data_IF_012406741950
#
_entry.id   IF_012406741950
#
_cell.length_a   1.000
_cell.length_b   1.000
_cell.length_c   1.000
_cell.angle_alpha   90.00
_cell.angle_beta   90.00
_cell.angle_gamma   90.00
#
_symmetry.space_group_name_H-M   'P 1'
#
loop_
_entity.id
_entity.type
_entity.pdbx_description
1 polymer ?
#
# COMPACT_ATOMS: atom_id res chain seq x y z
N UNK A 1 -18.05 -4.09 -4.13
CA UNK A 1 -17.30 -3.67 -5.23
C UNK A 1 -17.52 -2.22 -5.55
N UNK A 2 -17.04 -0.73 -5.96
CA UNK A 2 -17.30 -0.34 -6.73
C UNK A 2 -17.79 -0.74 -8.31
N UNK A 3 -19.17 -0.58 -8.59
CA UNK A 3 -19.58 -1.20 -9.86
C UNK A 3 -19.48 -0.73 -10.82
N UNK A 4 -18.31 -0.76 -11.68
CA UNK A 4 -17.99 -0.24 -13.08
C UNK A 4 -18.67 0.01 -13.65
N UNK A 5 -18.94 1.13 -14.49
CA UNK A 5 -19.56 1.81 -15.31
C UNK A 5 -19.43 1.12 -16.50
N UNK A 6 -20.38 0.48 -17.09
CA UNK A 6 -20.73 -0.16 -18.17
C UNK A 6 -20.52 1.11 -19.58
N UNK A 7 -20.52 0.27 -20.78
CA UNK A 7 -20.51 1.13 -22.13
C UNK A 7 -22.16 2.66 -22.14
N UNK A 8 -22.98 1.90 -21.78
CA UNK A 8 -24.55 2.62 -21.15
C UNK A 8 -24.46 3.47 -20.56
N UNK A 9 -23.69 3.13 -19.34
CA UNK A 9 -23.69 4.10 -18.35
C UNK A 9 -22.68 5.30 -17.97
N UNK A 10 -21.64 5.16 -18.88
CA UNK A 10 -21.00 6.42 -19.11
C UNK A 10 -21.27 7.21 -20.63
N UNK A 11 -21.77 8.65 -19.92
CA UNK A 11 -22.03 9.44 -20.62
C UNK A 11 -20.52 10.99 -20.52
N UNK A 12 -20.74 11.56 -21.31
CA UNK A 12 -19.61 13.04 -21.55
C UNK A 12 -19.81 14.05 -20.67
N UNK A 13 -19.26 14.28 -20.04
CA UNK A 13 -19.17 15.31 -19.34
C UNK A 13 -19.35 14.71 -18.08
N UNK A 14 -19.62 13.27 -17.66
CA UNK A 14 -19.94 12.51 -16.46
C UNK A 14 -18.30 12.43 -15.72
N UNK A 15 -18.26 13.09 -14.38
CA UNK A 15 -17.29 13.03 -13.01
C UNK A 15 -17.44 11.07 -12.84
N UNK A 16 -16.05 10.93 -12.74
CA UNK A 16 -15.94 9.69 -12.48
C UNK A 16 -14.51 9.42 -11.61
N UNK A 17 -14.04 8.32 -11.19
CA UNK A 17 -12.80 8.05 -10.69
C UNK A 17 -12.10 6.88 -11.20
N UNK A 18 -11.13 6.79 -11.71
CA UNK A 18 -10.21 5.29 -11.77
C UNK A 18 -10.14 4.36 -10.58
N UNK A 19 -9.43 2.96 -10.92
CA UNK A 19 -9.36 2.38 -9.51
C UNK A 19 -8.19 2.72 -8.98
N UNK A 20 -7.33 3.32 -8.93
CA UNK A 20 -6.78 4.77 -8.10
C UNK A 20 -7.16 5.82 -7.49
N UNK A 21 -8.59 5.77 -7.42
CA UNK A 21 -9.47 6.93 -6.81
C UNK A 21 -9.15 7.84 -7.45
N UNK A 22 -8.41 7.98 -8.57
CA UNK A 22 -7.71 9.86 -9.22
C UNK A 22 -9.65 10.02 -9.90
N UNK A 23 -9.86 10.70 -9.80
CA UNK A 23 -10.67 11.51 -10.15
C UNK A 23 -10.76 12.70 -11.43
N UNK A 24 -11.94 12.50 -12.59
CA UNK A 24 -11.87 13.35 -14.15
C UNK A 24 -13.38 13.51 -14.53
N UNK A 25 -13.39 14.17 -15.91
CA UNK A 25 -14.01 14.16 -16.30
C UNK A 25 -14.57 13.40 -18.01
N UNK A 26 -15.33 12.18 -18.04
CA UNK A 26 -15.27 11.85 -19.37
C UNK A 26 -15.39 12.74 -20.07
N UNK A 27 -14.55 13.09 -21.15
CA UNK A 27 -14.31 13.31 -22.57
C UNK A 27 -14.26 12.86 -23.72
N UNK A 28 -14.17 11.48 -23.86
CA UNK A 28 -14.76 10.93 -24.70
C UNK A 28 -15.14 9.19 -24.68
N UNK A 29 -15.70 8.37 -25.81
CA UNK A 29 -16.17 7.58 -25.68
C UNK A 29 -16.17 6.53 -26.82
N UNK A 30 -15.72 5.73 -27.42
CA UNK A 30 -15.58 5.16 -28.16
C UNK A 30 -14.35 3.88 -28.67
N UNK A 31 -14.50 3.22 -29.96
CA UNK A 31 -13.65 1.68 -30.36
C UNK A 31 -12.43 2.29 -30.86
N UNK A 32 -11.18 1.75 -30.06
CA UNK A 32 -9.86 2.32 -30.32
C UNK A 32 -9.31 0.90 -30.84
N UNK A 33 -8.57 0.89 -32.16
CA UNK A 33 -8.09 0.01 -32.74
C UNK A 33 -6.42 -0.15 -32.37
N UNK A 34 -6.27 -1.64 -32.85
CA UNK A 34 -5.08 -2.03 -31.83
C UNK A 34 -3.89 -1.31 -32.05
N UNK A 35 -4.01 -0.03 -33.63
CA UNK A 35 -2.56 0.20 -33.74
C UNK A 35 -2.65 1.77 -33.93
N UNK A 36 -3.85 2.15 -32.82
CA UNK A 36 -3.53 3.57 -32.50
C UNK A 36 -3.94 3.37 -31.43
N UNK A 37 -4.09 2.48 -30.05
CA UNK A 37 -4.06 2.42 -28.78
C UNK A 37 -2.67 1.90 -28.38
N UNK A 38 -2.15 3.25 -26.80
CA UNK A 38 -0.72 2.89 -26.19
C UNK A 38 -0.60 1.50 -25.47
N UNK A 39 -1.84 0.37 -25.11
CA UNK A 39 -1.77 -0.61 -24.97
C UNK A 39 -1.82 -1.99 -26.11
N UNK A 40 -1.84 -1.27 -26.99
CA UNK A 40 -2.27 -2.51 -28.32
C UNK A 40 -3.16 -3.49 -28.27
N UNK A 41 -4.28 -3.04 -27.40
CA UNK A 41 -5.41 -4.00 -27.38
C UNK A 41 -6.90 -2.86 -28.06
N UNK A 42 -7.50 -3.95 -28.77
CA UNK A 42 -8.73 -3.33 -29.37
C UNK A 42 -9.72 -3.07 -28.72
N UNK A 43 -10.65 -2.18 -28.64
CA UNK A 43 -12.03 -2.52 -28.02
C UNK A 43 -12.71 -1.22 -27.55
N UNK A 44 -13.98 -1.25 -26.99
CA UNK A 44 -14.54 0.20 -26.31
C UNK A 44 -13.47 0.92 -25.16
N UNK A 45 -13.30 2.06 -25.13
CA UNK A 45 -12.25 2.63 -24.45
C UNK A 45 -13.05 3.78 -23.86
N UNK A 46 -13.03 4.48 -22.80
CA UNK A 46 -13.56 5.84 -21.68
C UNK A 46 -12.51 6.84 -22.04
N UNK A 47 -11.88 7.86 -22.82
CA UNK A 47 -11.07 8.93 -22.47
C UNK A 47 -11.67 10.08 -21.48
N UNK A 48 -10.96 9.85 -20.44
CA UNK A 48 -11.05 10.26 -19.55
C UNK A 48 -9.72 11.81 -19.08
N UNK A 49 -10.33 13.04 -18.92
CA UNK A 49 -9.25 13.77 -18.44
C UNK A 49 -9.33 14.07 -16.63
N UNK A 50 -8.54 13.76 -16.25
CA UNK A 50 -7.77 13.90 -14.78
C UNK A 50 -8.28 15.44 -14.01
N UNK A 51 -8.36 15.56 -13.15
CA UNK A 51 -8.53 16.47 -12.59
C UNK A 51 -6.85 17.28 -12.41
N UNK A 52 -5.91 16.38 -12.09
CA UNK A 52 -4.41 16.48 -11.48
C UNK A 52 -3.70 15.42 -12.54
N UNK A 53 -2.58 16.31 -12.98
CA UNK A 53 -1.56 15.72 -14.36
C UNK A 53 -0.60 14.84 -13.16
N UNK A 54 -0.05 14.53 -14.12
CA UNK A 54 1.39 13.29 -13.50
C UNK A 54 2.21 13.06 -14.51
N UNK A 55 3.59 12.47 -14.09
CA UNK A 55 4.58 12.76 -14.85
C UNK A 55 4.32 11.29 -15.30
N UNK A 56 3.34 10.85 -15.26
CA UNK A 56 3.32 9.00 -16.36
C UNK A 56 3.59 9.28 -17.59
N UNK A 57 4.51 8.13 -17.97
CA UNK A 57 4.51 8.02 -19.54
C UNK A 57 2.89 7.48 -20.22
N UNK A 58 1.90 7.33 -19.11
CA UNK A 58 0.63 6.79 -19.43
C UNK A 58 -0.17 8.01 -20.24
N UNK A 59 -0.10 9.37 -19.30
CA UNK A 59 -1.15 10.06 -19.26
C UNK A 59 -0.40 10.75 -20.43
N UNK A 60 -1.47 11.52 -21.36
CA UNK A 60 -0.92 12.45 -22.55
C UNK A 60 -2.18 13.69 -22.23
N UNK A 61 -2.13 14.50 -23.49
CA UNK A 61 -3.04 15.89 -23.39
C UNK A 61 -4.25 15.39 -24.08
N UNK A 62 -4.65 14.10 -24.97
CA UNK A 62 -6.23 12.76 -24.99
C UNK A 62 -5.43 12.34 -26.86
N UNK A 63 -3.94 12.97 -27.27
CA UNK A 63 -3.50 12.13 -28.23
C UNK A 63 -2.69 11.05 -28.17
N UNK A 64 -2.95 9.80 -28.91
CA UNK A 64 -2.24 8.86 -28.94
C UNK A 64 -1.34 7.96 -30.32
N UNK A 65 -0.23 8.15 -30.48
CA UNK A 65 0.35 8.19 -32.10
C UNK A 65 0.12 9.35 -32.93
N UNK A 66 -0.66 9.02 -33.86
CA UNK A 66 -1.20 9.90 -34.59
C UNK A 66 -2.81 10.18 -34.65
N UNK A 67 -3.15 9.66 -33.24
CA UNK A 67 -4.66 10.07 -33.30
C UNK A 67 -5.08 10.83 -32.37
N UNK A 68 -6.04 11.85 -32.44
CA UNK A 68 -6.91 12.68 -30.93
C UNK A 68 -8.30 12.40 -30.96
N UNK A 69 -8.29 11.87 -29.72
CA UNK A 69 -9.44 11.06 -29.08
C UNK A 69 -10.34 12.34 -28.57
N UNK A 70 -9.59 13.25 -27.64
CA UNK A 70 -9.81 14.32 -27.48
C UNK A 70 -8.80 15.37 -26.99
N UNK A 71 -8.93 16.65 -25.93
CA UNK A 71 -7.80 17.54 -25.88
C UNK A 71 -7.99 18.08 -24.03
N UNK A 72 -6.94 17.46 -23.75
CA UNK A 72 -7.36 18.15 -22.56
C UNK A 72 -5.62 19.27 -22.22
N UNK A 73 -5.14 19.51 -20.97
CA UNK A 73 -3.74 19.65 -20.89
C UNK A 73 -3.22 18.49 -20.66
N UNK A 74 -1.53 18.64 -20.88
CA UNK A 74 -0.87 17.38 -20.53
C UNK A 74 -0.89 16.91 -19.96
N UNK A 75 -0.71 15.53 -19.31
CA UNK A 75 -0.15 14.63 -18.41
C UNK A 75 -1.55 14.09 -17.81
N UNK A 76 -2.99 14.77 -18.07
CA UNK A 76 -4.01 14.85 -17.50
C UNK A 76 -4.96 13.70 -18.11
N UNK A 77 -5.03 13.60 -19.83
CA UNK A 77 -5.97 11.96 -20.27
C UNK A 77 -5.24 10.94 -20.24
N UNK A 78 -6.16 10.36 -20.39
CA UNK A 78 -6.05 8.70 -20.42
C UNK A 78 -7.13 7.69 -21.25
N UNK A 79 -6.55 7.21 -21.76
CA UNK A 79 -8.01 6.17 -22.35
C UNK A 79 -7.98 5.04 -21.33
N UNK A 80 -8.85 4.96 -20.53
CA UNK A 80 -9.45 3.63 -19.75
C UNK A 80 -10.66 2.34 -20.25
N UNK A 81 -10.43 1.05 -19.98
CA UNK A 81 -11.67 0.36 -20.28
C UNK A 81 -12.54 0.60 -19.71
N UNK A 82 -13.59 0.83 -19.65
CA UNK A 82 -15.12 1.10 -19.51
C UNK A 82 -15.15 0.33 -18.13
N UNK A 83 -14.76 -1.18 -18.07
CA UNK A 83 -14.67 -1.75 -16.68
C UNK A 83 -13.79 -1.85 -15.20
N UNK A 84 -12.85 -0.52 -15.66
CA UNK A 84 -11.74 0.81 -14.85
C UNK A 84 -12.24 2.13 -14.56
N UNK A 85 -13.41 1.96 -15.03
CA UNK A 85 -14.08 3.94 -14.74
C UNK A 85 -15.80 3.47 -14.01
N UNK A 86 -15.12 4.43 -12.88
CA UNK A 86 -16.13 4.10 -11.70
C UNK A 86 -16.71 5.68 -11.46
N UNK A 87 -18.24 5.71 -11.38
CA UNK A 87 -18.69 7.08 -10.70
C UNK A 87 -17.90 7.85 -9.50
N UNK A 88 -17.40 8.76 -9.85
CA UNK A 88 -16.85 9.45 -8.67
C UNK A 88 -17.10 9.12 -7.24
N UNK A 89 -18.16 10.22 -6.76
CA UNK A 89 -18.98 9.62 -5.80
C UNK A 89 -19.77 9.87 -5.64
N UNK A 90 -20.79 8.93 -4.75
CA UNK A 90 -22.30 8.18 -4.95
C UNK A 90 -22.89 9.68 -3.90
N UNK A 91 -22.93 10.83 -4.33
CA UNK A 91 -23.72 12.08 -3.83
C UNK A 91 -24.84 11.90 -2.42
N UNK A 92 -25.76 10.97 -3.00
CA UNK A 92 -26.97 10.42 -2.61
C UNK A 92 -26.20 10.03 -1.37
N UNK A 93 -25.49 8.95 -1.32
CA UNK A 93 -24.83 8.30 0.14
C UNK A 93 -23.93 9.31 0.91
N UNK A 94 -23.53 10.25 0.81
CA UNK A 94 -22.70 10.57 1.11
C UNK A 94 -23.83 11.99 2.36
N UNK A 95 -24.43 12.49 0.87
CA UNK A 95 -25.64 13.05 1.88
C UNK A 95 -26.49 12.77 3.05
N UNK A 96 -26.61 11.58 2.85
CA UNK A 96 -27.90 10.57 3.50
C UNK A 96 -26.06 10.30 5.30
N UNK A 97 -25.17 10.30 4.83
CA UNK A 97 -23.90 9.83 6.08
C UNK A 97 -24.34 11.38 6.85
N UNK A 98 -23.97 12.77 5.73
CA UNK A 98 -23.86 13.86 6.41
C UNK A 98 -25.06 14.37 7.29
N UNK A 99 -26.39 13.96 6.70
CA UNK A 99 -27.63 13.98 7.35
C UNK A 99 -27.97 12.67 8.55
N UNK A 100 -26.89 11.83 8.69
CA UNK A 100 -27.35 11.01 9.72
C UNK A 100 -26.66 11.45 11.28
N UNK A 101 -25.32 11.67 10.50
CA UNK A 101 -23.86 12.04 11.98
C UNK A 101 -23.99 13.61 12.04
N UNK A 102 -24.25 14.43 11.33
CA UNK A 102 -24.39 15.85 11.34
C UNK A 102 -23.25 16.63 11.57
N UNK A 103 -22.44 17.31 12.88
CA UNK A 103 -21.49 18.11 13.41
C UNK A 103 -20.71 16.75 13.53
N UNK A 104 -20.91 15.81 13.83
CA UNK A 104 -19.64 14.90 14.15
C UNK A 104 -18.85 14.76 12.33
N UNK A 105 -19.59 14.71 11.86
CA UNK A 105 -18.74 14.61 10.56
C UNK A 105 -18.72 16.14 9.40
N UNK A 106 -19.19 17.21 9.87
CA UNK A 106 -19.39 18.49 9.49
C UNK A 106 -17.98 19.17 8.45
N UNK A 107 -16.51 18.78 9.70
CA UNK A 107 -15.28 19.03 8.45
C UNK A 107 -15.00 17.77 7.76
N UNK A 108 -15.45 16.89 8.06
CA UNK A 108 -14.50 15.96 6.83
C UNK A 108 -14.51 16.43 5.62
N UNK A 109 -14.29 15.59 4.98
CA UNK A 109 -14.46 15.75 3.06
C UNK A 109 -14.94 14.52 2.72
N UNK A 110 -15.95 14.91 1.89
CA UNK A 110 -16.77 13.95 1.17
C UNK A 110 -15.73 12.78 1.07
N UNK A 111 -14.66 12.44 0.29
CA UNK A 111 -13.81 11.31 0.40
C UNK A 111 -13.94 10.41 1.68
N UNK A 112 -13.41 11.33 2.92
CA UNK A 112 -13.18 10.63 3.99
C UNK A 112 -14.63 9.82 4.40
N UNK A 113 -15.95 9.95 4.13
CA UNK A 113 -17.28 9.61 4.12
C UNK A 113 -16.99 7.78 2.91
N UNK A 114 -17.00 8.40 1.55
CA UNK A 114 -17.06 7.77 0.64
C UNK A 114 -16.21 6.28 0.98
N UNK A 115 -14.91 6.25 1.68
CA UNK A 115 -13.98 5.34 2.07
C UNK A 115 -14.53 4.63 2.87
N UNK A 116 -15.12 4.93 3.94
CA UNK A 116 -16.40 3.72 4.90
C UNK A 116 -17.14 2.74 3.51
N UNK A 117 -17.35 3.61 3.11
CA UNK A 117 -18.83 2.72 2.07
C UNK A 117 -17.80 2.22 0.97
N UNK A 118 -17.03 2.30 0.71
CA UNK A 118 -16.28 1.72 -0.61
C UNK A 118 -15.25 0.34 0.32
N UNK A 119 -15.22 0.39 1.69
CA UNK A 119 -14.51 -1.09 2.14
C UNK A 119 -15.79 -1.92 2.95
N UNK A 120 -17.05 -1.30 2.98
CA UNK A 120 -17.91 -2.54 3.18
C UNK A 120 -18.78 -2.45 1.86
N UNK A 121 -18.41 -1.85 0.96
CA UNK A 121 -19.10 -2.12 -0.47
C UNK A 121 -20.48 -1.60 -0.16
N UNK A 122 -20.58 -0.82 0.19
CA UNK A 122 -21.72 0.55 -0.03
C UNK A 122 -23.22 -0.68 0.61
N UNK A 123 -22.93 -1.50 1.59
CA UNK A 123 -23.94 -2.18 2.28
C UNK A 123 -23.95 -1.51 3.71
N UNK A 124 -24.51 -0.43 3.37
CA UNK A 124 -25.30 1.13 4.12
C UNK A 124 -25.29 0.55 6.12
N UNK A 125 -26.03 -0.66 6.58
CA UNK A 125 -25.61 -1.28 7.64
C UNK A 125 -24.25 -1.18 8.14
N UNK A 126 -23.35 -2.12 7.44
CA UNK A 126 -21.71 -2.57 7.60
C UNK A 126 -20.99 -1.21 7.24
N UNK A 127 -21.75 0.08 6.59
CA UNK A 127 -21.49 1.07 7.02
C UNK A 127 -21.16 2.37 8.35
N UNK A 128 -22.52 1.66 8.63
CA UNK A 128 -23.08 2.87 10.12
C UNK A 128 -22.49 1.84 11.09
N UNK A 129 -22.31 0.47 10.90
CA UNK A 129 -21.62 -0.35 12.51
C UNK A 129 -19.87 0.24 12.21
N UNK A 130 -19.31 0.31 11.33
CA UNK A 130 -18.20 0.81 11.43
C UNK A 130 -17.40 2.19 11.31
N UNK A 131 -18.39 3.06 10.92
CA UNK A 131 -18.61 4.47 10.95
C UNK A 131 -19.08 4.97 12.87
N UNK A 132 -19.84 4.32 13.74
CA UNK A 132 -20.02 4.20 15.47
C UNK A 132 -18.94 3.53 15.84
N UNK A 133 -18.01 2.37 15.27
CA UNK A 133 -16.97 2.14 16.20
C UNK A 133 -15.95 3.36 15.74
N UNK A 134 -15.77 3.92 14.99
CA UNK A 134 -15.17 4.61 14.61
C UNK A 134 -14.82 6.18 15.42
N UNK A 135 -15.71 6.55 15.45
CA UNK A 135 -16.21 7.37 16.60
C UNK A 135 -16.23 7.34 17.94
N UNK A 136 -15.75 5.75 18.63
CA UNK A 136 -16.04 5.59 19.57
C UNK A 136 -14.50 5.75 19.81
N UNK A 137 -13.79 4.97 18.90
CA UNK A 137 -12.29 5.21 18.90
C UNK A 137 -11.51 6.69 18.76
N UNK A 138 -12.09 7.39 17.96
CA UNK A 138 -11.66 9.03 18.14
C UNK A 138 -11.85 9.28 19.48
N UNK A 139 -13.00 8.89 19.98
CA UNK A 139 -13.18 9.35 21.62
C UNK A 139 -12.16 8.91 22.58
N UNK A 140 -11.68 7.92 22.29
CA UNK A 140 -10.90 6.75 23.59
C UNK A 140 -9.39 6.98 23.07
N UNK A 141 -9.27 6.59 21.90
CA UNK A 141 -7.86 7.06 21.65
C UNK A 141 -7.20 7.74 21.05
N UNK A 142 -7.88 8.75 21.18
CA UNK A 142 -7.73 10.19 20.25
C UNK A 142 -5.84 10.39 19.60
N UNK A 143 -6.48 10.04 18.31
CA UNK A 143 -4.91 9.66 17.49
C UNK A 143 -4.70 11.69 17.30
N UNK A 144 -3.26 11.80 17.00
CA UNK A 144 -2.99 12.36 16.73
C UNK A 144 -1.56 12.48 16.17
N UNK A 145 -1.61 13.75 14.83
CA UNK A 145 -0.13 13.97 13.64
C UNK A 145 0.73 14.14 14.88
N UNK A 146 0.94 15.13 15.52
CA UNK A 146 1.85 15.82 16.48
C UNK A 146 2.02 15.45 17.64
N UNK A 147 2.08 13.91 17.72
CA UNK A 147 2.49 13.44 19.62
C UNK A 147 3.98 12.89 19.34
N UNK A 148 4.52 12.97 20.72
CA UNK A 148 5.50 13.21 20.38
C UNK A 148 6.48 11.26 20.72
N UNK A 149 7.13 11.44 20.44
CA UNK A 149 7.86 9.55 20.03
C UNK A 149 9.43 9.81 20.78
N UNK A 150 10.21 8.84 21.40
CA UNK A 150 11.55 8.78 21.31
C UNK A 150 12.14 8.76 20.26
N UNK A 151 13.41 9.78 20.36
CA UNK A 151 14.27 9.75 18.78
C UNK A 151 14.55 7.94 18.45
N UNK A 152 15.15 7.27 19.96
CA UNK A 152 15.27 5.83 19.82
C UNK A 152 14.61 5.14 19.07
N UNK A 153 13.14 5.61 18.66
CA UNK A 153 12.03 4.69 18.19
C UNK A 153 11.86 4.69 17.16
N UNK A 154 12.41 6.15 16.26
CA UNK A 154 12.47 6.65 15.43
C UNK A 154 13.74 6.09 14.14
N UNK A 155 14.99 5.85 15.12
CA UNK A 155 16.14 5.06 14.81
C UNK A 155 15.92 3.58 14.54
N UNK A 156 15.33 2.90 15.50
CA UNK A 156 14.40 1.65 15.40
C UNK A 156 14.06 0.80 14.49
N UNK A 157 13.31 2.10 14.08
CA UNK A 157 12.22 1.50 12.96
C UNK A 157 12.35 2.88 12.26
N UNK A 158 12.89 3.20 11.50
CA UNK A 158 13.32 4.62 10.15
C UNK A 158 11.91 4.62 9.64
N UNK A 159 10.73 5.52 9.43
CA UNK A 159 9.72 5.82 8.33
C UNK A 159 9.48 7.01 8.36
N UNK A 160 8.88 7.24 7.53
CA UNK A 160 8.44 8.80 7.12
C UNK A 160 7.96 8.75 5.64
N UNK A 161 6.89 10.31 5.24
CA UNK A 161 6.63 10.78 4.43
C UNK A 161 7.42 11.14 3.49
N UNK A 162 7.89 10.95 2.27
CA UNK A 162 8.84 11.15 1.72
C UNK A 162 8.47 13.12 1.12
N UNK A 163 7.09 13.40 1.18
CA UNK A 163 6.96 14.74 0.27
C UNK A 163 6.72 14.30 -1.02
N UNK A 164 7.04 13.69 -1.65
CA UNK A 164 6.65 12.98 -3.40
C UNK A 164 5.77 12.08 -3.71
N UNK A 165 5.03 12.22 -4.73
CA UNK A 165 3.50 11.20 -5.16
C UNK A 165 4.48 9.89 -5.84
N UNK A 166 3.72 8.61 -6.14
CA UNK A 166 3.43 7.88 -7.45
C UNK A 166 2.70 8.13 -8.28
N UNK A 167 3.06 7.95 -9.28
CA UNK A 167 2.01 8.14 -11.01
C UNK A 167 0.50 8.17 -10.58
N UNK A 168 -0.14 7.86 -10.05
CA UNK A 168 -1.23 8.02 -9.52
C UNK A 168 -1.70 8.92 -8.39
N UNK A 169 -1.01 9.26 -7.84
CA UNK A 169 -0.73 10.96 -6.99
C UNK A 169 -1.00 10.03 -5.85
N UNK A 170 -0.63 8.72 -5.65
CA UNK A 170 -0.42 8.20 -3.58
C UNK A 170 0.72 8.98 -3.30
N UNK A 171 0.19 9.62 -2.04
CA UNK A 171 1.56 10.09 -1.41
C UNK A 171 2.88 8.98 -0.86
N UNK A 172 3.86 9.43 -1.36
CA UNK A 172 5.00 8.10 -0.63
C UNK A 172 5.28 8.25 0.75
N UNK A 173 5.27 6.92 1.46
CA UNK A 173 5.16 6.12 2.63
C UNK A 173 6.60 5.47 2.45
N UNK A 174 7.89 5.67 3.40
CA UNK A 174 9.00 4.98 3.47
C UNK A 174 8.90 4.42 4.91
N UNK A 175 9.51 3.16 4.56
CA UNK A 175 9.58 2.15 5.85
C UNK A 175 10.60 1.45 5.80
N UNK A 176 11.10 1.29 6.94
CA UNK A 176 12.76 0.67 7.12
C UNK A 176 12.25 -0.94 8.22
N UNK A 177 11.73 -1.59 8.42
CA UNK A 177 11.50 -1.97 9.36
C UNK A 177 12.66 -3.15 9.87
N UNK A 178 13.12 -3.47 10.90
CA UNK A 178 14.32 -3.72 11.22
C UNK A 178 16.04 -3.18 10.97
N UNK A 179 15.79 -1.76 10.80
CA UNK A 179 16.73 -0.67 10.23
C UNK A 179 17.91 -1.84 9.99
N UNK A 180 17.65 -2.29 8.25
CA UNK A 180 18.65 -2.94 8.15
C UNK A 180 19.35 -3.92 9.08
N UNK A 181 18.97 -4.59 10.13
CA UNK A 181 19.51 -5.49 10.94
C UNK A 181 19.91 -4.98 12.55
N UNK A 182 19.57 -3.60 12.20
CA UNK A 182 19.72 -2.82 13.76
C UNK A 182 19.12 -2.77 15.07
N UNK A 183 17.78 -3.07 14.75
CA UNK A 183 16.78 -3.69 15.53
C UNK A 183 15.92 -4.61 15.06
N UNK A 184 15.45 -5.55 15.58
CA UNK A 184 14.64 -7.02 14.79
C UNK A 184 13.29 -6.38 15.03
N UNK A 185 12.11 -6.99 14.55
CA UNK A 185 11.04 -6.89 15.17
C UNK A 185 10.77 -7.03 16.40
N UNK A 186 10.77 -8.11 17.02
CA UNK A 186 11.08 -8.97 18.37
C UNK A 186 11.68 -7.85 19.54
N UNK A 187 13.26 -7.40 19.07
CA UNK A 187 13.69 -6.39 20.01
C UNK A 187 12.80 -5.02 20.41
N UNK A 188 12.06 -4.54 18.99
CA UNK A 188 11.49 -3.23 18.41
C UNK A 188 10.23 -3.58 19.88
N UNK A 189 9.67 -5.10 20.23
CA UNK A 189 8.58 -4.60 20.68
C UNK A 189 8.80 -5.47 21.81
N UNK A 190 9.97 -5.60 21.92
CA UNK A 190 10.34 -5.75 23.62
C UNK A 190 10.76 -4.52 24.14
N UNK A 191 11.39 -3.43 23.11
CA UNK A 191 11.58 -1.89 23.64
C UNK A 191 10.48 -0.99 24.02
N UNK A 192 9.28 -1.50 22.93
CA UNK A 192 8.31 -0.63 23.02
C UNK A 192 6.95 -1.27 23.22
N UNK A 193 6.16 -1.05 24.12
CA UNK A 193 4.85 -1.74 24.22
C UNK A 193 4.44 -1.60 22.93
N UNK A 194 3.34 -2.50 22.91
CA UNK A 194 2.37 -2.31 21.93
C UNK A 194 1.27 -1.47 21.72
N UNK A 195 1.07 -0.86 22.83
CA UNK A 195 0.36 0.81 23.23
C UNK A 195 1.14 1.73 22.20
N UNK A 196 2.52 1.88 22.54
CA UNK A 196 3.17 3.18 21.79
C UNK A 196 3.36 2.46 20.64
N UNK A 197 4.00 1.45 20.24
CA UNK A 197 3.51 1.17 18.66
C UNK A 197 2.33 1.40 18.21
N UNK A 198 1.26 1.32 18.29
CA UNK A 198 0.20 1.78 17.97
C UNK A 198 -0.58 3.07 17.71
N UNK A 199 0.31 3.93 18.55
CA UNK A 199 -0.14 5.32 18.99
C UNK A 199 0.71 5.98 17.98
N UNK A 200 1.83 5.12 18.01
CA UNK A 200 3.15 5.76 16.77
C UNK A 200 2.81 5.56 15.38
N UNK A 201 1.86 3.99 14.83
CA UNK A 201 1.45 4.12 13.22
C UNK A 201 0.05 4.86 13.69
N UNK A 202 -0.15 4.89 14.16
CA UNK A 202 -1.68 5.55 13.77
C UNK A 202 -0.64 7.83 13.74
N UNK A 203 -0.15 8.16 14.27
CA UNK A 203 0.16 9.37 14.30
C UNK A 203 0.86 9.33 12.77
N UNK A 204 1.60 8.31 12.40
CA UNK A 204 2.09 8.05 10.91
C UNK A 204 0.62 8.25 10.34
N UNK A 205 -0.46 7.39 10.85
CA UNK A 205 -1.99 7.83 9.63
C UNK A 205 -2.47 9.20 9.53
N UNK A 206 -2.70 9.72 10.28
CA UNK A 206 -2.80 10.83 10.47
C UNK A 206 -1.99 11.90 9.65
N UNK A 207 -0.58 11.78 10.03
CA UNK A 207 0.45 12.96 9.17
C UNK A 207 -0.48 12.66 7.57
N UNK A 208 -0.47 11.61 7.26
CA UNK A 208 -0.81 11.12 6.14
C UNK A 208 -2.15 11.96 5.70
N UNK A 209 -3.59 11.73 6.30
CA UNK A 209 -4.93 12.38 6.64
C UNK A 209 -3.97 13.76 6.45
N UNK A 210 -3.58 14.01 7.14
CA UNK A 210 -3.44 15.84 7.09
C UNK A 210 -2.82 16.21 5.62
N UNK A 211 -1.55 15.40 5.16
CA UNK A 211 -1.07 16.10 3.75
C UNK A 211 -2.58 15.76 2.82
N UNK A 212 -3.33 14.53 2.52
CA UNK A 212 -4.28 14.72 2.08
C UNK A 212 -5.32 16.18 2.01
N UNK A 213 -5.90 16.15 3.33
CA UNK A 213 -6.54 17.71 4.13
C UNK A 213 -6.14 18.81 3.14
N UNK A 214 -5.06 18.90 3.33
CA UNK A 214 -3.83 20.26 3.37
C UNK A 214 -3.98 20.09 1.55
N UNK A 215 -3.72 19.34 0.99
CA UNK A 215 -3.85 19.20 -0.82
C UNK A 215 -5.08 19.14 -1.30
N UNK A 216 -6.72 19.41 -0.80
CA UNK A 216 -7.51 19.61 -0.72
C UNK A 216 -8.70 17.88 -1.35
N UNK A 217 -7.85 16.96 -0.96
CA UNK A 217 -7.83 15.90 -1.20
C UNK A 217 -7.71 15.55 -3.24
N UNK A 218 -6.90 16.34 -3.37
CA UNK A 218 -5.78 16.15 -4.66
C UNK A 218 -4.65 14.49 -4.47
N UNK A 219 -4.38 14.21 -3.22
CA UNK A 219 -4.03 13.32 -2.92
C UNK A 219 -4.84 12.33 -2.13
N UNK A 220 -5.11 10.95 -2.54
CA UNK A 220 -6.40 10.26 -1.61
C UNK A 220 -6.23 9.30 -0.65
N UNK A 221 -4.73 8.61 -1.32
CA UNK A 221 -4.23 7.10 -0.63
C UNK A 221 -2.83 7.31 -0.48
N UNK A 222 -2.17 6.30 -0.30
CA UNK A 222 -0.46 6.36 -0.10
C UNK A 222 -0.28 5.05 -0.66
N UNK A 223 1.03 5.51 -1.31
CA UNK A 223 2.18 4.04 -1.80
C UNK A 223 3.01 3.98 -0.61
N UNK A 224 3.15 2.93 0.56
CA UNK A 224 4.08 2.41 0.72
C UNK A 224 5.69 1.45 0.19
N UNK A 225 6.24 2.00 0.33
CA UNK A 225 7.91 1.38 0.33
C UNK A 225 8.15 1.00 1.55
N UNK A 226 8.53 -0.63 1.47
CA UNK A 226 8.75 -1.37 2.70
C UNK A 226 10.28 -2.12 2.39
N UNK A 227 11.42 -1.38 3.00
CA UNK A 227 12.60 -2.02 2.95
C UNK A 227 12.47 -3.37 4.03
N UNK A 228 12.56 -4.76 3.67
CA UNK A 228 12.55 -5.92 4.24
C UNK A 228 13.76 -6.31 4.46
N UNK A 229 14.79 -5.63 4.32
CA UNK A 229 16.28 -5.89 4.61
C UNK A 229 16.58 -6.79 5.79
N UNK A 230 17.38 -7.77 6.40
CA UNK A 230 17.33 -8.26 7.51
C UNK A 230 16.24 -8.24 8.49
N UNK A 231 15.21 -8.08 8.33
CA UNK A 231 14.53 -8.28 9.22
C UNK A 231 14.02 -9.82 9.92
N UNK A 232 14.91 -10.47 9.41
CA UNK A 232 15.27 -11.50 9.80
C UNK A 232 14.34 -13.22 8.74
N UNK A 233 15.44 -14.16 9.10
CA UNK A 233 14.47 -15.33 8.60
C UNK A 233 13.29 -16.10 9.49
N UNK A 234 12.89 -15.58 10.57
CA UNK A 234 12.21 -15.87 11.45
C UNK A 234 10.78 -14.88 11.56
N UNK A 235 9.64 -15.08 10.47
CA UNK A 235 8.47 -15.17 11.10
C UNK A 235 8.04 -15.55 12.38
N UNK A 236 8.76 -14.95 13.31
CA UNK A 236 8.24 -14.89 15.02
C UNK A 236 7.02 -14.81 15.28
N UNK A 237 6.46 -15.21 16.45
CA UNK A 237 4.68 -15.45 16.59
C UNK A 237 4.67 -13.43 16.80
N UNK A 238 5.55 -13.05 17.40
CA UNK A 238 5.90 -10.75 17.58
C UNK A 238 5.82 -10.21 16.30
N UNK A 239 6.42 -10.83 15.29
CA UNK A 239 6.30 -10.09 14.00
C UNK A 239 4.68 -9.91 13.22
N UNK A 240 3.82 -11.20 14.03
CA UNK A 240 2.82 -12.05 13.38
C UNK A 240 2.08 -10.98 14.36
N UNK A 241 2.24 -10.88 15.27
CA UNK A 241 1.38 -10.14 16.26
C UNK A 241 1.86 -8.76 15.97
N UNK A 242 3.02 -8.26 15.90
CA UNK A 242 2.83 -6.60 15.30
C UNK A 242 2.33 -5.93 14.22
N UNK A 243 2.39 -7.36 13.35
CA UNK A 243 1.19 -7.16 11.72
C UNK A 243 0.00 -7.30 12.23
N UNK A 244 -0.74 -8.08 12.96
CA UNK A 244 -2.21 -8.13 13.24
C UNK A 244 -2.54 -7.02 13.92
N UNK A 245 -1.94 -6.04 14.88
CA UNK A 245 -2.11 -5.46 15.75
C UNK A 245 -2.29 -3.91 15.02
N UNK A 246 -1.64 -3.42 13.41
CA UNK A 246 -1.13 -2.59 12.72
C UNK A 246 -2.51 -3.07 11.54
N UNK A 247 -2.56 -4.09 10.85
CA UNK A 247 -3.96 -4.63 10.19
C UNK A 247 -5.10 -4.18 10.97
N UNK A 248 -5.43 -4.65 11.91
CA UNK A 248 -6.52 -4.25 12.85
C UNK A 248 -6.84 -2.91 12.76
N UNK A 249 -6.15 -1.76 13.40
CA UNK A 249 -6.14 -0.49 13.29
C UNK A 249 -6.48 0.21 12.33
N UNK A 250 -5.73 -0.46 11.20
CA UNK A 250 -5.98 0.31 9.72
C UNK A 250 -7.04 -0.39 9.19
N UNK A 251 -7.57 -1.68 8.89
CA UNK A 251 -9.13 -2.18 8.63
C UNK A 251 -10.01 -1.33 9.40
N UNK A 252 -10.47 -1.09 10.70
CA UNK A 252 -11.49 -0.60 11.59
C UNK A 252 -11.36 1.26 11.16
N UNK A 253 -10.18 1.51 10.67
CA UNK A 253 -10.33 3.07 11.34
C UNK A 253 -9.58 3.86 10.31
N UNK A 254 -8.72 3.59 9.28
CA UNK A 254 -8.36 4.02 8.11
C UNK A 254 -8.72 3.42 6.71
N UNK A 255 -9.95 2.98 6.58
CA UNK A 255 -10.63 2.40 5.55
C UNK A 255 -10.04 3.22 3.90
N UNK A 256 -9.97 2.11 3.27
CA UNK A 256 -9.02 2.75 1.56
C UNK A 256 -7.91 3.75 1.57
N UNK A 257 -7.18 3.71 3.05
CA UNK A 257 -5.64 4.33 2.89
C UNK A 257 -4.58 4.20 1.90
N UNK A 258 -4.78 2.59 1.72
CA UNK A 258 -3.55 1.73 0.97
C UNK A 258 -3.95 2.10 -0.58
N UNK A 259 -3.26 2.50 -1.65
CA UNK A 259 -3.33 2.86 -2.33
C UNK A 259 -2.37 1.70 -3.53
N UNK A 260 -1.11 1.96 -3.08
CA UNK A 260 0.18 0.76 -3.43
C UNK A 260 0.81 0.24 -2.29
N UNK A 261 1.05 -1.10 -2.57
CA UNK A 261 2.55 -1.73 -1.17
C UNK A 261 3.50 -2.23 -2.34
N UNK A 262 5.12 -1.33 -2.28
CA UNK A 262 6.02 -2.18 -2.75
C UNK A 262 6.84 -2.46 -1.57
N UNK A 263 7.38 -4.11 -1.69
CA UNK A 263 8.01 -4.71 -0.82
C UNK A 263 9.62 -4.82 -1.39
N UNK A 264 10.27 -3.99 -0.73
CA UNK A 264 11.87 -3.65 -1.76
C UNK A 264 12.71 -4.81 -1.03
N UNK A 265 14.14 -5.15 -1.49
CA UNK A 265 15.02 -6.08 -1.17
C UNK A 265 14.53 -7.47 -0.87
N UNK A 266 13.19 -8.09 -1.53
CA UNK A 266 12.58 -9.29 -1.35
C UNK A 266 13.26 -10.33 -1.13
N UNK A 267 13.94 -10.84 -0.26
CA UNK A 267 14.32 -12.34 -0.24
C UNK A 267 13.52 -13.42 -0.74
N UNK A 268 14.09 -14.68 -2.38
CA UNK A 268 12.73 -15.41 -2.38
C UNK A 268 11.56 -16.43 -1.29
N UNK A 269 12.43 -16.00 -0.39
CA UNK A 269 11.68 -16.89 0.90
C UNK A 269 10.47 -15.93 1.29
N UNK A 270 10.89 -14.30 1.31
CA UNK A 270 9.50 -13.87 1.72
C UNK A 270 8.38 -14.03 0.47
N UNK A 271 8.95 -14.15 -0.42
CA UNK A 271 7.76 -14.00 -1.66
C UNK A 271 6.78 -15.64 -1.31
N UNK A 272 7.33 -16.40 -0.65
CA UNK A 272 6.74 -18.00 -0.61
C UNK A 272 6.18 -17.75 0.97
N UNK A 273 6.64 -17.15 1.77
CA UNK A 273 5.66 -16.68 2.81
C UNK A 273 4.70 -15.77 2.51
N UNK A 274 4.67 -15.09 2.08
CA UNK A 274 3.54 -14.24 1.10
C UNK A 274 2.14 -14.66 0.29
N UNK A 275 2.41 -15.82 -0.19
CA UNK A 275 2.07 -16.63 -0.75
C UNK A 275 1.05 -17.61 0.23
N UNK A 276 1.53 -17.67 1.38
CA UNK A 276 0.68 -17.96 2.45
C UNK A 276 -0.48 -17.47 3.06
N UNK A 277 0.24 -15.66 3.20
CA UNK A 277 -0.51 -14.97 3.86
C UNK A 277 -1.63 -14.33 3.18
N UNK A 278 -1.02 -14.52 1.91
CA UNK A 278 -2.29 -13.69 0.37
C UNK A 278 -3.86 -14.55 0.58
N UNK A 279 -3.54 -15.36 1.16
CA UNK A 279 -5.23 -16.43 0.94
C UNK A 279 -6.16 -15.69 1.84
N UNK A 280 -6.10 -14.75 2.61
CA UNK A 280 -6.77 -13.81 3.66
C UNK A 280 -6.66 -12.73 3.90
N UNK A 281 -5.60 -12.01 2.66
CA UNK A 281 -5.70 -10.85 2.64
C UNK A 281 -6.68 -10.43 1.54
N UNK A 282 -7.87 -9.72 1.82
CA UNK A 282 -8.68 -8.93 0.53
C UNK A 282 -8.29 -9.12 -0.85
N UNK A 283 -8.96 -9.44 -1.99
CA UNK A 283 -7.83 -9.80 -3.35
C UNK A 283 -7.46 -8.66 -3.71
N UNK A 284 -8.18 -7.35 -3.23
CA UNK A 284 -8.13 -5.82 -3.70
C UNK A 284 -7.01 -5.21 -3.15
N UNK A 285 -6.57 -5.69 -1.84
CA UNK A 285 -5.37 -5.44 -1.14
C UNK A 285 -3.92 -6.39 -1.62
N UNK A 286 -4.15 -7.89 -2.33
CA UNK A 286 -3.44 -8.48 -2.63
C UNK A 286 -2.68 -7.96 -4.24
N UNK A 287 -3.88 -7.41 -4.95
CA UNK A 287 -3.74 -6.74 -6.55
C UNK A 287 -2.56 -5.15 -6.24
N UNK A 288 -2.40 -4.35 -4.84
CA UNK A 288 -1.61 -3.76 -4.64
C UNK A 288 -0.59 -3.99 -4.35
N UNK A 289 -0.36 -5.20 -4.18
CA UNK A 289 1.24 -5.55 -3.46
C UNK A 289 2.07 -5.99 -4.55
N UNK A 290 3.07 -5.52 -4.82
CA UNK A 290 4.70 -5.81 -5.95
C UNK A 290 5.47 -5.94 -4.85
N UNK A 291 6.75 -7.16 -5.26
CA UNK A 291 7.51 -7.54 -4.65
C UNK A 291 8.81 -7.71 -5.20
N UNK A 292 9.83 -6.85 -4.75
CA UNK A 292 11.31 -6.45 -5.27
C UNK A 292 12.15 -6.57 -4.99
N UNK A 293 13.09 -7.61 -5.84
CA UNK A 293 13.80 -8.52 -5.39
C UNK A 293 15.48 -7.57 -5.01
N UNK A 294 16.40 -8.05 -4.22
CA UNK A 294 16.98 -7.05 -3.83
C UNK A 294 17.95 -6.64 -5.30
N UNK A 295 18.69 -5.72 -5.13
CA UNK A 295 19.26 -5.09 -6.54
C UNK A 295 18.45 -4.35 -7.71
N UNK A 296 17.14 -4.48 -7.64
CA UNK A 296 16.24 -4.24 -8.14
C UNK A 296 15.33 -3.30 -8.48
N UNK A 297 15.23 -2.60 -6.84
CA UNK A 297 14.52 -1.51 -6.69
C UNK A 297 14.53 -0.06 -7.95
N UNK A 298 15.39 0.55 -8.37
CA UNK A 298 15.34 1.35 -9.61
C UNK A 298 14.30 1.22 -10.64
N UNK A 299 15.15 -0.42 -11.38
CA UNK A 299 14.18 -0.55 -12.69
C UNK A 299 13.12 -1.23 -12.13
N UNK A 300 12.30 -1.46 -11.06
CA UNK A 300 11.38 -1.48 -10.81
C UNK A 300 9.94 -0.44 -10.32
N UNK A 301 10.58 0.32 -9.58
CA UNK A 301 10.07 1.57 -8.98
C UNK A 301 9.63 2.91 -10.22
N UNK A 302 10.76 2.68 -11.23
CA UNK A 302 10.66 3.86 -12.15
C UNK A 302 8.98 3.44 -12.82
N UNK A 303 8.61 2.69 -12.76
CA UNK A 303 7.40 2.30 -13.53
C UNK A 303 5.80 3.08 -13.01
N UNK A 304 6.50 3.50 -11.16
CA UNK A 304 5.27 3.64 -10.74
C UNK A 304 5.58 5.06 -10.48
N UNK A 305 7.05 5.64 -9.73
CA UNK A 305 7.58 6.88 -9.32
C UNK A 305 8.24 7.44 -10.28
N UNK A 306 9.01 8.95 -10.43
CA UNK A 306 10.11 9.34 -11.03
C UNK A 306 11.58 8.44 -10.42
N UNK A 307 11.85 8.82 -10.98
CA UNK A 307 13.43 8.33 -10.08
C UNK A 307 13.63 8.87 -9.21
N UNK A 308 14.21 10.21 -9.24
CA UNK A 308 13.92 11.18 -8.32
C UNK A 308 13.83 10.91 -6.85
N UNK A 309 13.01 10.50 -7.03
CA UNK A 309 11.21 10.39 -5.49
C UNK A 309 11.92 8.95 -5.04
N UNK A 310 12.84 7.78 -6.16
CA UNK A 310 13.05 6.43 -5.51
C UNK A 310 13.91 6.19 -4.24
N UNK A 311 13.84 6.05 -3.26
CA UNK A 311 14.59 5.84 -1.85
C UNK A 311 15.95 5.43 -2.13
N UNK A 312 16.53 5.42 -1.26
CA UNK A 312 17.82 5.28 -1.53
C UNK A 312 18.09 4.33 -0.49
N UNK A 313 17.39 3.36 0.03
CA UNK A 313 17.12 2.01 0.57
C UNK A 313 16.92 1.07 -0.38
N UNK A 314 16.40 1.06 -1.67
CA UNK A 314 16.13 0.97 -3.23
C UNK A 314 16.78 1.18 -3.95
N UNK A 315 17.83 2.05 -3.53
CA UNK A 315 19.02 2.28 -4.58
C UNK A 315 18.56 3.21 -5.85
N UNK A 316 17.76 3.96 -5.00
CA UNK A 316 17.91 5.36 -5.88
C UNK A 316 18.12 6.52 -5.13
N UNK A 317 18.18 7.64 -5.48
CA UNK A 317 18.80 8.85 -5.26
C UNK A 317 17.96 9.26 -3.54
N UNK A 318 16.57 9.37 -3.72
CA UNK A 318 16.20 10.08 -2.62
C UNK A 318 16.35 9.73 -0.98
N UNK A 319 16.73 10.67 -0.31
CA UNK A 319 16.89 10.64 1.04
C UNK A 319 15.49 11.45 2.18
N UNK A 320 14.66 12.17 1.05
CA UNK A 320 13.93 13.45 1.39
C UNK A 320 12.77 12.51 2.50
N UNK A 321 12.30 11.13 2.63
CA UNK A 321 11.73 10.48 3.80
C UNK A 321 12.34 10.92 5.03
N UNK A 322 13.78 11.20 5.07
CA UNK A 322 14.21 10.76 6.12
C UNK A 322 14.34 12.52 6.71
N UNK A 323 14.94 13.48 5.74
CA UNK A 323 15.48 14.52 5.67
C UNK A 323 14.50 15.62 5.29
N UNK A 324 12.93 15.37 5.18
CA UNK A 324 12.07 16.45 5.04
C UNK A 324 10.94 16.36 5.90
N UNK A 325 11.46 16.66 7.09
CA UNK A 325 10.00 16.86 8.21
C UNK A 325 9.80 15.10 8.09
N UNK A 326 10.27 13.96 7.53
CA UNK A 326 9.92 12.58 7.53
C UNK A 326 9.69 11.98 9.22
N UNK A 327 9.84 12.94 10.29
CA UNK A 327 9.69 12.42 11.40
C UNK A 327 8.46 11.82 11.39
N UNK A 328 8.25 10.75 12.46
CA UNK A 328 7.13 10.82 12.80
C UNK A 328 6.63 11.58 13.80
N UNK A 329 5.31 12.36 13.65
CA UNK A 329 4.52 12.86 15.65
C UNK A 329 6.10 14.56 15.98
N UNK A 330 5.86 14.43 16.57
CA UNK A 330 6.37 15.68 17.13
C UNK A 330 7.70 15.62 17.62
N UNK A 331 8.64 16.38 17.51
CA UNK A 331 9.91 16.67 18.20
C UNK A 331 9.91 16.81 19.17
N UNK A 332 8.95 17.54 20.02
CA UNK A 332 8.88 18.26 21.59
C UNK A 332 8.45 17.17 22.44
N UNK A 333 8.99 17.18 23.46
CA UNK A 333 8.53 15.54 24.47
C UNK A 333 7.64 16.25 25.13
N UNK A 334 7.07 17.70 25.40
CA UNK A 334 5.75 17.97 25.82
C UNK A 334 4.47 17.44 25.18
N UNK A 335 4.65 17.09 24.07
CA UNK A 335 3.87 16.56 23.44
C UNK A 335 3.47 14.75 23.28
N UNK A 336 3.68 14.56 24.29
CA UNK A 336 4.35 12.85 24.71
C UNK A 336 2.27 12.76 25.36
N UNK A 337 1.85 11.51 24.76
CA UNK A 337 0.42 11.29 25.42
C UNK A 337 0.48 11.29 26.48
N UNK A 338 -0.79 11.87 27.67
CA UNK A 338 -0.76 11.47 28.92
C UNK A 338 -1.63 10.58 29.28
N UNK A 339 -2.52 10.54 28.21
CA UNK A 339 -3.52 9.04 28.64
C UNK A 339 -3.67 7.81 28.50
N UNK A 340 -3.93 7.25 28.80
CA UNK A 340 -4.26 5.44 28.48
C UNK A 340 -4.61 5.18 27.40
N UNK A 341 -3.61 4.39 26.99
CA UNK A 341 -3.75 4.17 25.73
C UNK A 341 -5.11 2.81 25.50
N UNK A 342 -6.46 3.12 24.79
CA UNK A 342 -7.44 1.59 25.06
C UNK A 342 -6.78 1.15 23.62
N UNK A 343 -6.50 0.17 23.81
CA UNK A 343 -6.15 -0.69 22.00
C UNK A 343 -7.65 -1.51 21.94
N UNK A 344 -8.17 -1.27 21.01
CA UNK A 344 -9.21 -2.12 20.47
C UNK A 344 -9.25 -3.59 20.74
N UNK A 345 -10.06 -3.85 21.22
CA UNK A 345 -10.27 -5.80 21.51
C UNK A 345 -10.28 -6.05 20.11
N UNK A 346 -9.54 -7.07 19.34
CA UNK A 346 -9.79 -7.37 18.12
C UNK A 346 -10.60 -8.62 18.23
N UNK A 347 -11.59 -8.47 18.11
CA UNK A 347 -12.18 -9.76 17.89
C UNK A 347 -11.67 -11.05 16.79
N UNK A 348 -11.52 -12.20 16.86
CA UNK A 348 -10.83 -12.99 16.11
C UNK A 348 -11.57 -13.09 15.38
N UNK A 349 -13.19 -13.18 14.90
CA UNK A 349 -14.25 -13.30 13.83
C UNK A 349 -13.01 -12.20 12.94
N UNK A 350 -13.46 -10.58 13.13
CA UNK A 350 -13.30 -9.76 12.09
C UNK A 350 -11.86 -9.93 11.42
N UNK A 351 -10.50 -10.67 12.02
CA UNK A 351 -9.74 -10.74 11.57
C UNK A 351 -9.44 -12.05 10.77
N UNK A 352 -8.56 -11.87 9.41
CA UNK A 352 -8.04 -13.01 8.82
C UNK A 352 -7.71 -14.73 9.68
N UNK A 353 -7.77 -15.78 9.71
CA UNK A 353 -7.26 -16.58 11.00
C UNK A 353 -5.95 -17.17 10.44
N UNK A 354 -5.06 -16.30 9.75
CA UNK A 354 -4.02 -16.47 9.11
C UNK A 354 -2.67 -16.94 10.08
N UNK A 355 -2.66 -16.12 11.24
CA UNK A 355 -1.45 -16.24 11.87
C UNK A 355 -1.45 -16.87 13.00
N UNK A 356 -2.89 -17.44 13.58
CA UNK A 356 -3.05 -18.79 14.10
C UNK A 356 -2.20 -20.03 13.81
N UNK A 357 -2.26 -20.42 12.43
CA UNK A 357 -1.91 -21.78 11.93
C UNK A 357 -0.73 -21.69 11.53
N UNK A 358 -0.12 -20.53 11.35
CA UNK A 358 1.63 -20.62 11.61
C UNK A 358 2.34 -21.46 12.88
N UNK A 359 1.98 -22.64 12.76
CA UNK A 359 2.67 -23.49 14.11
C UNK A 359 4.19 -24.12 13.62
N UNK A 360 4.31 -24.53 15.08
CA UNK A 360 5.82 -24.21 14.41
C UNK A 360 6.36 -25.49 14.07
N UNK A 361 5.39 -26.33 13.81
CA UNK A 361 5.65 -27.88 12.89
C UNK A 361 6.01 -27.44 11.71
N UNK A 362 5.10 -26.72 11.01
CA UNK A 362 5.51 -26.00 9.58
C UNK A 362 6.17 -25.30 8.99
N UNK A 363 6.88 -24.28 10.32
CA UNK A 363 8.40 -23.67 9.98
C UNK A 363 9.47 -24.66 10.08
N UNK A 364 9.72 -25.54 11.19
CA UNK A 364 10.42 -26.30 11.64
C UNK A 364 10.48 -27.32 10.38
N UNK A 365 9.52 -28.03 9.49
CA UNK A 365 9.94 -29.00 8.45
C UNK A 365 10.56 -28.12 7.01
N UNK A 366 10.03 -26.97 7.32
CA UNK A 366 10.49 -26.25 5.80
C UNK A 366 12.09 -25.92 6.12
N UNK A 367 13.09 -25.69 7.08
CA UNK A 367 14.00 -24.79 7.71
C UNK A 367 14.77 -26.43 7.76
N UNK A 368 14.12 -27.65 8.08
CA UNK A 368 14.88 -29.44 7.91
C UNK A 368 15.24 -29.53 6.71
N UNK A 369 14.04 -28.93 5.82
CA UNK A 369 13.94 -29.69 4.09
C UNK A 369 15.18 -28.93 3.69
N UNK A 370 15.30 -27.36 3.97
CA UNK A 370 16.34 -26.56 3.30
C UNK A 370 17.73 -27.20 3.70
N UNK A 371 18.10 -27.77 5.22
CA UNK A 371 19.01 -27.88 5.81
C UNK A 371 19.75 -29.18 4.89
N UNK A 372 18.55 -30.24 5.08
CA UNK A 372 19.06 -30.96 3.52
C UNK A 372 19.52 -31.36 2.46
N UNK A 373 18.89 -30.01 1.65
CA UNK A 373 19.44 -29.63 0.53
C UNK A 373 20.74 -28.96 0.05
N UNK A 374 21.28 -28.45 1.24
CA UNK A 374 22.76 -27.93 0.76
C UNK A 374 23.69 -28.94 2.02
N UNK A 375 23.28 -30.53 2.23
CA UNK A 375 24.15 -31.43 2.33
C UNK A 375 24.26 -32.76 1.24
N UNK A 376 23.09 -32.35 0.54
CA UNK A 376 23.54 -32.88 -0.55
C UNK A 376 23.89 -32.22 -2.00
N UNK A 377 25.16 -32.18 -1.61
CA UNK A 377 25.60 -31.33 -2.98
C UNK A 377 27.32 -31.03 -2.93
N UNK A 378 27.97 -32.40 -2.58
CA UNK A 378 29.50 -33.23 -2.60
C UNK A 378 29.90 -34.20 -2.93
N UNK A 379 29.73 -34.83 -3.75
CA UNK A 379 30.21 -36.12 -4.03
C UNK A 379 29.80 -36.77 -5.07
N UNK A 380 30.72 -36.73 -6.30
CA UNK A 380 30.19 -37.65 -7.56
C UNK A 380 31.18 -37.19 -9.07
N UNK A 381 32.12 -36.95 -9.00
CA UNK A 381 32.73 -37.06 -10.21
C UNK A 381 33.37 -38.70 -10.66
N UNK A 382 32.31 -39.92 -11.20
CA UNK A 382 33.03 -41.15 -11.55
C UNK A 382 33.18 -40.24 -12.82
N UNK A 383 34.37 -40.71 -13.46
CA UNK A 383 34.74 -40.67 -14.80
C UNK A 383 35.43 -42.06 -15.33
N UNK A 384 34.46 -42.97 -16.20
CA UNK A 384 34.42 -44.21 -16.51
C UNK A 384 35.29 -44.06 -17.68
N UNK A 385 36.18 -45.18 -17.95
CA UNK A 385 36.91 -45.93 -18.88
C UNK A 385 37.04 -45.28 -20.44
N UNK A 386 38.43 -45.55 -20.35
CA UNK A 386 38.92 -45.78 -21.49
C UNK A 386 40.37 -47.08 -21.30
N UNK A 387 40.07 -48.17 -21.54
CA UNK A 387 40.90 -49.04 -21.95
C UNK A 387 41.79 -49.24 -23.26
N UNK A 388 43.41 -48.94 -23.29
CA UNK A 388 44.32 -49.32 -24.08
C UNK A 388 45.61 -50.01 -23.86
N UNK A 389 45.89 -51.26 -24.31
CA UNK A 389 46.97 -52.19 -24.06
C UNK A 389 48.53 -51.30 -23.51
N UNK A 390 49.31 -52.30 -22.69
CA UNK A 390 50.53 -52.15 -23.62
C UNK A 390 52.02 -52.24 -22.37
N UNK A 391 52.32 -53.38 -22.57
CA UNK A 391 53.81 -53.76 -21.35
C UNK A 391 54.63 -52.52 -22.07
N UNK A 392 55.70 -52.78 -20.80
CA UNK A 392 57.19 -53.28 -20.70
C UNK A 392 57.79 -52.56 -19.56
N UNK A 393 58.56 -53.14 -18.90
CA UNK A 393 59.95 -52.80 -17.94
C UNK A 393 59.92 -52.49 -17.16
#
# INVERSE_FOLDING_TARGET
>A
MLIPLNKTSVKLEMRVQNRAGLTGTVRWVGDVDRRNNPLGVKGTYVGVEFDESTGSPERSDGAWGKHRYFTCSPGKGELLKPKNVYAEINSKVVASLRQRYGEKVADWHDFELVKFCIARNFEMGAVYTMMENHFEWLEKFQPSDDEYFPDSMCEDYPCGYSGAVDYDNNIIYCERPGNAGKCTPAAYMERYSTAVITRWHACAMEMGKTIMRESNYKFKRVCYIVDISNVGFTMNRSLIAFGRTIAAIDQANYPEHLGRLIIVNCSKLFRVLWKMIRVFIDPETDKKVSFVAPGAGVSVLKQFMREEDIPDFAGGPSKAWRTNNGRIGSADPLMEFKGVTVLQSIASDDLPEVFEELDEENLSQEDKRNNSSSAAGSSGSNSDGSRINGLAH
#
